data_IF_987776494738
#
_entry.id   IF_987776494738
#
_cell.length_a   1.000
_cell.length_b   1.000
_cell.length_c   1.000
_cell.angle_alpha   90.00
_cell.angle_beta   90.00
_cell.angle_gamma   90.00
#
_symmetry.space_group_name_H-M   'P 1'
#
loop_
_entity.id
_entity.type
_entity.pdbx_description
1 polymer ?
#
# COMPACT_ATOMS: atom_id res chain seq x y z
N UNK A 1 -3.08 -8.51 10.73
CA UNK A 1 -2.51 -6.80 11.04
C UNK A 1 -3.80 -5.97 11.06
N UNK A 2 -3.68 -4.99 11.01
CA UNK A 2 -5.37 -3.86 11.25
C UNK A 2 -4.37 -2.97 9.99
N UNK A 3 -4.91 -2.81 9.06
CA UNK A 3 -5.16 -1.49 8.22
C UNK A 3 -4.98 -0.65 8.31
N UNK A 4 -5.27 0.11 7.67
CA UNK A 4 -5.10 2.19 7.57
C UNK A 4 -5.98 2.58 6.79
N UNK A 5 -6.59 3.86 7.36
CA UNK A 5 -7.44 4.72 6.96
C UNK A 5 -7.06 6.75 6.39
N UNK A 6 -5.85 6.58 6.23
CA UNK A 6 -5.17 7.91 6.28
C UNK A 6 -5.21 8.27 5.08
N UNK A 7 -5.44 7.52 4.05
CA UNK A 7 -5.87 8.16 2.38
C UNK A 7 -4.26 8.76 2.00
N UNK A 8 -4.36 10.17 1.38
CA UNK A 8 -3.86 10.85 0.86
C UNK A 8 -3.01 11.87 1.64
N UNK A 9 -3.16 11.38 3.44
CA UNK A 9 -2.81 12.58 4.72
C UNK A 9 -1.12 12.43 4.26
N UNK A 10 -0.73 13.53 4.58
CA UNK A 10 0.85 13.63 4.01
C UNK A 10 1.46 13.67 5.80
N UNK A 11 2.59 12.52 5.98
CA UNK A 11 2.84 12.42 7.40
C UNK A 11 3.91 13.64 7.63
N UNK A 12 3.91 14.08 9.02
CA UNK A 12 4.75 14.89 9.69
C UNK A 12 6.19 14.58 9.46
N UNK A 13 6.63 13.17 9.68
CA UNK A 13 7.67 12.82 9.37
C UNK A 13 7.59 11.76 9.16
N UNK A 14 8.37 11.38 7.70
CA UNK A 14 8.85 10.33 6.69
C UNK A 14 9.65 9.43 7.26
N UNK A 15 10.32 9.24 8.24
CA UNK A 15 10.76 8.88 8.73
C UNK A 15 10.31 7.73 9.95
N UNK A 16 9.49 8.26 10.55
CA UNK A 16 8.47 7.52 11.55
C UNK A 16 7.47 7.17 10.83
N UNK A 17 6.50 7.41 9.75
CA UNK A 17 5.93 7.19 9.15
C UNK A 17 6.76 5.53 8.30
N UNK A 18 7.92 5.31 7.74
CA UNK A 18 8.61 4.39 7.15
C UNK A 18 8.55 3.62 8.44
N UNK A 19 8.68 3.93 9.42
CA UNK A 19 8.91 2.76 10.90
C UNK A 19 7.20 2.68 11.04
N UNK A 20 6.51 3.18 11.22
CA UNK A 20 5.18 2.97 11.69
C UNK A 20 4.41 1.55 10.67
N UNK A 21 4.72 1.85 9.31
CA UNK A 21 4.02 0.80 8.02
C UNK A 21 4.98 -0.47 8.65
N UNK A 22 6.64 -0.50 8.55
CA UNK A 22 7.30 -1.39 8.66
C UNK A 22 6.99 -2.11 10.17
N UNK A 23 6.54 -1.90 11.06
CA UNK A 23 6.34 -2.39 12.69
C UNK A 23 5.02 -3.15 12.19
N UNK A 24 3.89 -2.70 11.33
CA UNK A 24 2.45 -3.12 11.08
C UNK A 24 2.49 -3.63 10.44
N UNK A 25 3.21 -3.91 9.49
CA UNK A 25 2.85 -5.00 8.47
C UNK A 25 4.09 -6.69 8.28
N UNK A 26 5.66 -5.84 9.04
CA UNK A 26 5.99 -7.74 9.23
C UNK A 26 5.55 -8.72 9.55
N UNK A 27 5.72 -9.45 8.97
CA UNK A 27 5.50 -10.89 8.88
C UNK A 27 3.84 -11.09 9.14
N UNK A 28 2.95 -9.64 8.34
CA UNK A 28 1.57 -9.93 8.07
C UNK A 28 1.27 -10.55 7.03
N UNK A 29 0.07 -11.29 7.27
CA UNK A 29 -0.21 -12.27 5.74
C UNK A 29 -1.53 -11.65 5.63
N UNK A 30 -2.48 -10.91 6.39
CA UNK A 30 -3.53 -10.82 6.12
C UNK A 30 -3.78 -9.07 6.99
N UNK A 31 -4.09 -8.74 5.81
CA UNK A 31 -4.84 -7.07 6.22
C UNK A 31 -5.97 -6.73 6.37
N UNK A 32 -6.67 -6.72 7.73
CA UNK A 32 -7.74 -6.00 8.18
C UNK A 32 -7.86 -4.28 7.94
N UNK A 33 -8.31 -4.46 7.09
CA UNK A 33 -8.26 -3.16 6.61
C UNK A 33 -8.40 -2.76 5.09
N UNK A 34 -7.61 -1.53 5.13
CA UNK A 34 -6.88 -0.83 3.74
C UNK A 34 -5.48 -0.92 3.92
N UNK A 35 -4.65 -1.51 3.00
CA UNK A 35 -3.31 -1.21 2.44
C UNK A 35 -2.96 -0.02 2.31
N UNK A 36 -2.20 0.78 3.11
CA UNK A 36 -1.98 2.21 2.41
C UNK A 36 -0.50 2.41 2.57
N UNK A 37 0.21 2.31 1.18
CA UNK A 37 1.28 2.51 0.90
C UNK A 37 1.91 3.98 0.67
N UNK A 38 2.10 5.52 1.15
CA UNK A 38 2.34 6.82 1.08
C UNK A 38 3.51 6.80 1.66
N UNK A 39 3.82 8.14 0.60
CA UNK A 39 4.74 9.03 0.69
C UNK A 39 6.17 8.32 0.92
N UNK A 40 6.86 7.26 0.18
CA UNK A 40 7.94 6.98 0.38
C UNK A 40 8.63 6.98 -0.56
N UNK A 41 9.27 7.99 -0.59
CA UNK A 41 10.07 8.56 -1.47
C UNK A 41 11.34 8.51 -1.55
N UNK A 42 12.00 8.27 -0.55
CA UNK A 42 13.81 7.10 -0.32
C UNK A 42 13.14 5.90 -1.53
N UNK A 43 14.63 6.39 -2.37
CA UNK A 43 14.54 5.15 -3.84
C UNK A 43 15.17 3.49 -2.60
N UNK A 44 15.44 3.79 -1.84
CA UNK A 44 16.44 2.59 -1.57
C UNK A 44 15.72 1.82 -0.21
N UNK A 45 14.46 2.43 0.27
CA UNK A 45 13.64 1.84 0.98
C UNK A 45 13.58 0.28 0.85
N UNK A 46 13.86 -0.62 2.10
CA UNK A 46 13.46 -1.74 1.86
C UNK A 46 11.63 -2.07 2.64
N UNK A 47 11.35 -2.56 1.11
CA UNK A 47 9.70 -2.93 1.40
C UNK A 47 9.45 -4.78 1.56
N UNK A 48 10.44 -5.14 1.97
CA UNK A 48 10.15 -6.63 2.01
C UNK A 48 9.85 -6.90 3.35
N UNK A 49 9.23 -6.29 4.06
CA UNK A 49 8.27 -6.48 5.04
C UNK A 49 6.68 -6.54 4.48
N UNK A 50 6.60 -6.30 3.20
CA UNK A 50 5.33 -6.19 2.97
C UNK A 50 4.88 -8.07 1.72
N UNK A 51 6.53 -8.43 1.83
CA UNK A 51 6.49 -10.14 0.60
C UNK A 51 5.58 -10.53 1.45
N UNK A 52 4.98 -10.97 2.46
CA UNK A 52 4.06 -11.99 2.83
C UNK A 52 2.21 -11.71 3.12
N UNK A 53 2.24 -10.63 2.50
CA UNK A 53 0.42 -9.99 2.54
C UNK A 53 0.30 -10.89 1.34
N UNK A 54 -0.76 -11.90 1.90
CA UNK A 54 -1.51 -12.71 0.81
C UNK A 54 -2.64 -11.95 0.56
N UNK A 55 -3.67 -11.13 1.09
CA UNK A 55 -4.99 -10.71 1.56
C UNK A 55 -5.29 -9.74 1.89
N UNK A 56 -6.28 -8.32 1.41
CA UNK A 56 -6.31 -7.22 1.75
C UNK A 56 -7.78 -6.96 2.37
N UNK A 57 -8.53 -6.77 3.13
CA UNK A 57 -9.94 -6.63 3.17
C UNK A 57 -10.69 -5.43 2.23
N UNK A 58 -9.67 -4.44 2.39
CA UNK A 58 -9.95 -3.21 1.95
C UNK A 58 -9.65 -3.03 0.61
N UNK A 59 -8.98 -1.77 0.64
CA UNK A 59 -8.56 -1.43 -0.78
C UNK A 59 -7.05 -1.52 -0.50
N UNK A 60 -6.76 -1.61 -1.38
CA UNK A 60 -4.79 -0.83 -1.88
C UNK A 60 -4.86 0.03 -2.25
N UNK A 61 -3.90 1.10 -1.71
CA UNK A 61 -3.80 2.37 -2.08
C UNK A 61 -2.13 2.67 -2.06
N UNK A 62 -1.63 3.41 -3.36
CA UNK A 62 0.24 3.59 -3.63
C UNK A 62 0.01 4.33 -4.02
N UNK A 63 0.72 5.63 -3.21
CA UNK A 63 0.62 6.92 -3.64
C UNK A 63 2.02 7.59 -3.64
N UNK A 64 2.66 8.46 -3.95
CA UNK A 64 4.17 9.35 -3.90
C UNK A 64 4.73 8.11 -3.00
N UNK A 65 5.22 6.90 -3.99
CA UNK A 65 5.90 5.77 -3.57
C UNK A 65 7.33 6.21 -4.89
N UNK A 66 8.53 6.03 -4.60
CA UNK A 66 9.49 6.38 -5.37
C UNK A 66 10.44 5.43 -5.40
N UNK A 67 9.95 4.51 -4.69
CA UNK A 67 11.08 3.32 -4.62
C UNK A 67 11.11 2.33 -6.15
N UNK A 68 12.51 2.18 -6.87
CA UNK A 68 12.71 1.71 -8.15
C UNK A 68 11.51 0.21 -8.38
N UNK A 69 11.43 -0.67 -7.44
CA UNK A 69 10.74 -1.79 -7.94
C UNK A 69 9.96 -2.24 -6.47
N UNK A 70 8.30 -2.24 -6.60
CA UNK A 70 7.79 -2.41 -5.89
C UNK A 70 7.30 -3.96 -6.04
N UNK A 71 7.53 -4.96 -5.28
CA UNK A 71 7.17 -6.23 -5.02
C UNK A 71 6.14 -6.69 -4.32
N UNK A 72 5.01 -7.19 -4.43
CA UNK A 72 3.98 -8.01 -3.80
C UNK A 72 3.49 -9.13 -3.92
N UNK A 73 4.45 -10.15 -3.94
CA UNK A 73 4.65 -11.47 -4.42
C UNK A 73 3.84 -12.36 -3.92
N UNK A 74 3.00 -12.81 -2.64
CA UNK A 74 2.46 -13.22 -2.51
C UNK A 74 0.80 -12.72 -2.19
N UNK A 75 0.61 -11.55 -2.72
CA UNK A 75 -1.00 -10.69 -2.59
C UNK A 75 -1.94 -11.64 -3.85
N UNK A 76 -2.65 -11.80 -3.33
CA UNK A 76 -3.34 -12.63 -4.07
C UNK A 76 -5.09 -12.07 -4.13
N UNK A 77 -5.47 -11.12 -3.26
CA UNK A 77 -6.90 -10.91 -3.07
C UNK A 77 -6.98 -9.61 -2.37
N UNK A 78 -8.19 -8.86 -3.24
CA UNK A 78 -7.98 -7.57 -2.67
C UNK A 78 -9.39 -7.37 -2.70
N UNK A 79 -9.86 -7.97 -1.46
CA UNK A 79 -11.26 -7.60 -1.29
C UNK A 79 -12.40 -6.74 -1.58
N UNK A 80 -11.87 -5.45 -1.58
CA UNK A 80 -12.83 -3.93 -2.18
C UNK A 80 -14.03 -4.08 -0.74
N UNK A 81 -14.05 -4.26 0.29
CA UNK A 81 -15.30 -4.49 1.56
C UNK A 81 -15.04 -2.58 1.56
N UNK A 82 -14.01 -2.00 1.67
CA UNK A 82 -13.87 -0.74 1.65
C UNK A 82 -13.32 -0.43 0.64
N UNK A 83 -13.48 0.88 -0.33
CA UNK A 83 -13.13 1.31 -1.65
C UNK A 83 -12.40 2.92 -1.45
N UNK A 84 -11.40 3.22 -2.35
CA UNK A 84 -11.01 4.37 -2.61
C UNK A 84 -11.57 5.32 -3.40
N UNK A 85 -11.69 6.67 -2.61
CA UNK A 85 -12.53 7.73 -3.78
C UNK A 85 -12.02 8.71 -3.79
N UNK A 86 -11.57 9.67 -4.86
CA UNK A 86 -11.24 10.55 -5.40
C UNK A 86 -12.32 11.59 -5.25
N UNK A 87 -11.96 12.94 -4.60
CA UNK A 87 -13.32 13.46 -4.02
C UNK A 87 -13.84 14.03 -5.35
N UNK A 88 -13.61 14.56 -6.64
CA UNK A 88 -14.18 14.90 -7.87
C UNK A 88 -15.28 13.72 -8.78
N UNK A 89 -14.75 12.51 -8.16
CA UNK A 89 -16.25 11.55 -8.98
C UNK A 89 -16.41 10.59 -8.26
N UNK A 90 -17.41 10.03 -8.90
CA UNK A 90 -17.91 8.97 -8.19
C UNK A 90 -17.27 7.73 -8.81
N UNK A 91 -16.33 7.73 -9.59
CA UNK A 91 -15.48 6.59 -8.98
C UNK A 91 -14.85 5.68 -8.11
N UNK A 92 -15.46 4.49 -7.61
CA UNK A 92 -14.47 3.57 -6.64
C UNK A 92 -13.78 2.81 -7.16
N UNK A 93 -12.38 2.78 -6.17
CA UNK A 93 -11.16 2.24 -6.68
C UNK A 93 -10.84 0.90 -5.01
N UNK A 94 -10.82 -0.64 -5.70
CA UNK A 94 -9.93 -1.46 -4.90
C UNK A 94 -8.16 -1.53 -5.27
N UNK A 95 -7.85 -0.87 -5.99
CA UNK A 95 -6.56 -0.65 -6.14
C UNK A 95 -6.46 0.37 -6.78
N UNK A 96 -5.66 1.89 -6.04
CA UNK A 96 -5.05 3.00 -6.78
C UNK A 96 -3.87 3.05 -6.50
N UNK A 97 -3.38 3.24 -7.76
CA UNK A 97 -1.84 4.23 -7.94
C UNK A 97 -1.81 4.99 -8.52
N UNK A 98 -1.18 6.25 -7.91
CA UNK A 98 -0.79 7.28 -8.36
C UNK A 98 0.15 8.29 -7.79
N UNK A 99 0.47 9.29 -8.88
CA UNK A 99 1.69 10.53 -8.09
C UNK A 99 2.87 9.36 -7.61
N UNK A 100 3.51 8.25 -8.24
CA UNK A 100 4.48 7.59 -8.01
C UNK A 100 5.49 7.63 -9.33
N UNK A 101 6.94 7.21 -8.66
CA UNK A 101 8.01 7.21 -9.82
C UNK A 101 8.70 5.94 -9.86
N UNK A 102 7.97 4.74 -9.59
CA UNK A 102 8.19 3.33 -9.64
C UNK A 102 8.92 2.93 -10.78
N UNK A 103 9.56 2.47 -11.72
CA UNK A 103 9.89 1.67 -12.67
C UNK A 103 8.87 0.51 -12.67
N UNK A 104 8.27 -0.10 -11.40
CA UNK A 104 7.63 -1.48 -12.47
C UNK A 104 6.51 -1.65 -10.37
N UNK A 105 5.38 -2.04 -11.05
CA UNK A 105 4.89 -2.72 -10.05
C UNK A 105 4.20 -3.79 -10.00
N UNK A 106 4.76 -5.18 -9.27
CA UNK A 106 4.82 -6.37 -9.60
C UNK A 106 3.88 -6.77 -8.49
N UNK A 107 3.14 -7.46 -8.99
CA UNK A 107 1.89 -8.41 -7.93
C UNK A 107 1.49 -9.85 -8.87
N UNK A 108 2.66 -10.88 -8.75
CA UNK A 108 2.34 -11.72 -9.42
C UNK A 108 1.31 -12.62 -9.19
N UNK A 109 0.96 -12.36 -7.97
CA UNK A 109 -0.06 -13.66 -7.40
C UNK A 109 -1.55 -13.27 -7.67
N UNK A 110 -1.42 -12.19 -7.93
CA UNK A 110 -3.33 -11.36 -8.09
C UNK A 110 -4.15 -12.44 -8.93
N UNK A 111 -5.15 -12.55 -8.13
CA UNK A 111 -6.51 -13.15 -9.12
C UNK A 111 -7.59 -12.41 -8.96
#
# INVERSE_FOLDING_TARGET
CIGTNGRMSVPSNRNHHYRNLHDRYINCTYVDGNLELTWLQDRNLDLSFLHYIREVTGYVLISHVDVKHLLLPSLQIIRGRTKFKINTNDDEFTLFVAFSKMHTLEIPALR
#
